data_IF_046128018877
#
_entry.id   IF_046128018877
#
_cell.length_a   1.000
_cell.length_b   1.000
_cell.length_c   1.000
_cell.angle_alpha   90.00
_cell.angle_beta   90.00
_cell.angle_gamma   90.00
#
_symmetry.space_group_name_H-M   'P 1'
#
loop_
_entity.id
_entity.type
_entity.pdbx_description
1 polymer ?
#
# COMPACT_ATOMS: atom_id res chain seq x y z
N UNK A 1 -76.19 -21.13 45.68
CA UNK A 1 -75.12 -20.80 46.28
C UNK A 1 -74.54 -20.01 45.14
N UNK A 2 -74.24 -19.34 45.09
CA UNK A 2 -74.29 -17.78 46.02
C UNK A 2 -72.58 -17.57 46.43
N UNK A 3 -71.90 -17.13 46.43
CA UNK A 3 -72.17 -15.29 46.50
C UNK A 3 -71.25 -14.78 45.15
N UNK A 4 -71.13 -13.51 44.73
CA UNK A 4 -70.29 -12.06 44.66
C UNK A 4 -69.48 -11.61 45.78
N UNK A 5 -68.58 -10.98 46.03
CA UNK A 5 -68.46 -9.95 44.41
C UNK A 5 -66.66 -9.64 44.63
N UNK A 6 -65.76 -8.89 44.04
CA UNK A 6 -66.22 -7.45 43.20
C UNK A 6 -65.15 -7.51 42.41
N UNK A 7 -64.81 -6.43 41.43
CA UNK A 7 -63.86 -5.36 40.82
C UNK A 7 -63.73 -4.34 41.82
N UNK A 8 -62.94 -3.05 41.40
CA UNK A 8 -62.13 -2.96 39.84
C UNK A 8 -60.62 -1.88 40.03
N UNK A 9 -60.40 -1.88 38.95
CA UNK A 9 -59.14 -0.27 38.76
C UNK A 9 -57.96 -0.33 38.95
N UNK A 10 -57.09 0.12 38.04
CA UNK A 10 -56.02 0.93 37.86
C UNK A 10 -54.73 0.38 38.18
N UNK A 11 -53.94 0.43 37.19
CA UNK A 11 -52.45 0.12 37.55
C UNK A 11 -51.59 0.66 35.76
N UNK A 12 -50.60 1.58 35.96
CA UNK A 12 -50.13 1.82 34.91
C UNK A 12 -48.33 1.77 34.99
N UNK A 13 -47.90 1.05 34.95
CA UNK A 13 -46.29 0.75 34.44
C UNK A 13 -45.76 -0.30 33.38
N UNK A 14 -45.43 0.63 31.47
CA UNK A 14 -44.39 1.62 31.60
C UNK A 14 -43.03 1.22 31.95
N UNK A 15 -42.79 0.27 31.03
CA UNK A 15 -40.95 -0.05 30.27
C UNK A 15 -41.29 -1.44 29.71
N UNK A 16 -40.31 -1.73 28.76
CA UNK A 16 -39.14 -0.62 27.69
C UNK A 16 -39.46 -0.84 26.09
N UNK A 17 -39.26 0.32 25.65
CA UNK A 17 -39.22 0.61 24.28
C UNK A 17 -37.71 0.33 23.94
N UNK A 18 -37.37 -0.58 23.03
CA UNK A 18 -35.64 -1.15 22.34
C UNK A 18 -35.08 0.05 21.81
N UNK A 19 -34.41 0.89 22.86
CA UNK A 19 -33.45 1.64 21.84
C UNK A 19 -32.01 1.59 21.29
N UNK A 20 -31.96 1.23 20.33
CA UNK A 20 -30.69 1.32 19.41
C UNK A 20 -29.88 2.14 19.79
N UNK A 21 -28.57 1.87 20.42
CA UNK A 21 -27.72 2.62 20.55
C UNK A 21 -26.36 3.00 19.81
N UNK A 22 -26.84 3.84 18.48
CA UNK A 22 -25.87 4.36 17.52
C UNK A 22 -24.64 4.42 18.62
N UNK A 23 -23.68 4.33 17.83
CA UNK A 23 -22.27 4.54 18.82
C UNK A 23 -21.61 5.72 17.74
N UNK A 24 -22.17 7.29 18.39
CA UNK A 24 -21.39 8.05 17.71
C UNK A 24 -20.20 8.21 18.25
N UNK A 25 -18.92 7.74 17.72
CA UNK A 25 -17.73 7.85 18.31
C UNK A 25 -17.24 9.57 17.51
N UNK A 26 -17.19 10.57 18.06
CA UNK A 26 -16.65 11.66 18.31
C UNK A 26 -16.10 12.27 19.47
N UNK A 27 -14.32 12.57 19.53
CA UNK A 27 -13.44 12.97 20.37
C UNK A 27 -13.78 14.70 20.05
N UNK A 28 -14.14 15.03 21.28
CA UNK A 28 -14.30 16.58 21.09
C UNK A 28 -13.04 17.06 22.18
N UNK A 29 -12.35 17.69 21.47
CA UNK A 29 -11.59 18.57 22.14
C UNK A 29 -12.10 19.82 22.93
N UNK A 30 -11.22 20.76 23.60
CA UNK A 30 -12.00 21.86 24.57
C UNK A 30 -12.60 22.96 23.44
N UNK A 31 -11.53 23.08 21.88
CA UNK A 31 -11.83 24.37 21.76
C UNK A 31 -12.21 24.43 20.42
N UNK A 32 -13.73 23.38 20.23
CA UNK A 32 -14.64 23.52 18.57
C UNK A 32 -14.42 22.93 17.47
N UNK A 33 -13.00 23.10 16.98
CA UNK A 33 -12.49 22.37 15.74
C UNK A 33 -13.31 20.71 15.85
N UNK A 34 -13.89 20.37 15.55
CA UNK A 34 -14.44 18.89 15.06
C UNK A 34 -13.16 18.46 13.83
N UNK A 35 -12.10 17.51 14.39
CA UNK A 35 -11.03 16.68 13.54
C UNK A 35 -11.96 15.93 13.31
N UNK A 36 -11.95 15.84 11.66
CA UNK A 36 -12.78 15.13 10.97
C UNK A 36 -11.64 13.82 10.46
N UNK A 37 -11.52 12.78 11.92
CA UNK A 37 -10.39 11.71 11.02
C UNK A 37 -11.46 11.57 10.10
N UNK A 38 -10.76 11.45 8.53
CA UNK A 38 -10.92 9.77 7.68
C UNK A 38 -11.58 8.84 8.42
N UNK A 39 -11.79 7.60 8.18
CA UNK A 39 -12.24 6.67 9.13
C UNK A 39 -11.36 5.51 8.66
N UNK A 40 -10.09 5.93 8.58
CA UNK A 40 -8.94 4.54 8.31
C UNK A 40 -9.10 3.04 8.79
N UNK A 41 -8.89 2.40 7.77
CA UNK A 41 -8.56 0.62 8.42
C UNK A 41 -7.22 0.45 7.94
N UNK A 42 -6.99 0.05 9.06
CA UNK A 42 -5.33 -0.35 8.78
C UNK A 42 -5.70 -2.03 7.92
N UNK A 43 -4.57 -2.06 7.07
CA UNK A 43 -4.85 -3.43 6.10
C UNK A 43 -3.89 -4.22 6.31
N UNK A 44 -2.87 -4.10 6.97
CA UNK A 44 -1.13 -4.50 7.26
C UNK A 44 -0.76 -3.64 8.16
N UNK A 45 -0.22 -4.25 9.45
CA UNK A 45 0.94 -3.52 9.93
C UNK A 45 2.48 -4.03 9.66
N UNK A 46 3.21 -3.66 10.69
CA UNK A 46 4.80 -3.98 10.40
C UNK A 46 5.12 -5.39 10.47
N UNK A 47 4.45 -6.51 10.89
CA UNK A 47 4.63 -7.55 10.51
C UNK A 47 3.99 -8.00 9.77
N UNK A 48 3.11 -7.90 9.00
CA UNK A 48 2.19 -8.30 7.65
C UNK A 48 3.09 -7.54 6.64
N UNK A 49 3.53 -6.70 6.67
CA UNK A 49 4.50 -6.02 5.57
C UNK A 49 5.75 -6.73 5.43
N UNK A 50 6.53 -6.66 6.60
CA UNK A 50 7.87 -7.22 6.84
C UNK A 50 7.59 -9.08 5.91
N UNK A 51 6.62 -10.43 6.38
CA UNK A 51 6.37 -10.86 6.30
C UNK A 51 5.89 -10.88 4.70
N UNK A 52 5.18 -10.12 4.01
CA UNK A 52 5.08 -9.78 2.57
C UNK A 52 6.05 -9.55 1.61
N UNK A 53 7.49 -8.67 2.58
CA UNK A 53 8.73 -8.94 1.87
C UNK A 53 9.19 -9.93 1.95
N UNK A 54 9.20 -10.61 3.22
CA UNK A 54 10.18 -11.75 3.12
C UNK A 54 9.70 -12.74 1.90
N UNK A 55 8.32 -12.90 1.83
CA UNK A 55 7.57 -14.40 0.85
C UNK A 55 7.63 -13.57 -0.58
N UNK A 56 7.98 -12.60 -0.84
CA UNK A 56 8.45 -11.70 -2.35
C UNK A 56 9.82 -11.99 -2.70
N UNK A 57 10.52 -12.11 -1.69
CA UNK A 57 12.02 -11.96 -1.87
C UNK A 57 12.52 -13.87 -2.02
N UNK A 58 12.01 -14.49 -1.57
CA UNK A 58 11.50 -16.10 -1.84
C UNK A 58 11.22 -16.50 -3.35
N UNK A 59 10.37 -15.53 -3.58
CA UNK A 59 9.68 -15.58 -4.67
C UNK A 59 10.43 -15.50 -6.18
N UNK A 60 10.97 -14.34 -5.56
CA UNK A 60 12.32 -13.54 -6.84
C UNK A 60 13.78 -14.66 -6.51
N UNK A 61 13.87 -15.11 -5.56
CA UNK A 61 15.14 -15.84 -5.65
C UNK A 61 14.70 -17.07 -5.90
N UNK A 62 13.85 -18.01 -5.82
CA UNK A 62 13.37 -18.68 -6.35
C UNK A 62 12.89 -18.64 -8.07
N UNK A 63 13.09 -17.82 -8.67
CA UNK A 63 12.50 -17.57 -9.84
C UNK A 63 14.23 -16.85 -10.89
N UNK A 64 15.15 -17.09 -10.22
CA UNK A 64 16.47 -17.05 -10.61
C UNK A 64 17.29 -18.02 -10.41
N UNK A 65 18.25 -18.36 -11.05
CA UNK A 65 19.30 -19.35 -11.00
C UNK A 65 20.28 -18.35 -10.37
N UNK A 66 20.56 -17.50 -10.21
CA UNK A 66 22.08 -16.78 -9.37
C UNK A 66 21.18 -15.46 -9.18
N UNK A 67 21.75 -14.48 -7.88
CA UNK A 67 21.31 -13.40 -7.51
C UNK A 67 21.92 -12.52 -8.47
N UNK A 68 23.34 -12.97 -9.13
CA UNK A 68 24.25 -12.09 -9.47
C UNK A 68 24.22 -10.60 -10.67
N UNK A 69 22.88 -11.47 -11.35
CA UNK A 69 22.28 -10.58 -12.72
C UNK A 69 21.11 -9.58 -11.94
N UNK A 70 20.72 -9.95 -10.51
CA UNK A 70 19.68 -9.01 -10.29
C UNK A 70 20.14 -7.87 -9.58
N UNK A 71 18.79 -6.82 -9.32
CA UNK A 71 19.12 -5.80 -9.35
C UNK A 71 18.04 -5.15 -8.66
N UNK A 72 17.59 -4.12 -7.79
CA UNK A 72 16.72 -3.73 -7.52
C UNK A 72 16.22 -2.33 -7.29
N UNK A 73 15.06 -1.94 -8.11
CA UNK A 73 14.72 -0.37 -8.53
C UNK A 73 13.45 0.20 -7.78
N UNK A 74 13.52 1.04 -6.78
CA UNK A 74 12.50 1.30 -6.08
C UNK A 74 12.27 2.42 -6.79
N UNK A 75 10.49 2.98 -7.38
CA UNK A 75 9.51 4.00 -8.18
C UNK A 75 9.17 4.78 -6.58
N UNK A 76 9.42 5.97 -6.54
CA UNK A 76 9.11 6.90 -5.93
C UNK A 76 9.32 7.02 -4.53
N UNK A 77 8.99 7.81 -3.41
CA UNK A 77 9.93 7.49 -2.15
C UNK A 77 9.01 6.09 -1.19
N UNK A 78 7.57 6.03 -1.37
CA UNK A 78 7.14 4.40 -0.86
C UNK A 78 8.09 2.93 -1.28
N UNK A 79 8.21 3.19 -2.97
CA UNK A 79 8.76 2.11 -3.65
C UNK A 79 10.25 1.82 -3.19
N UNK A 80 10.65 2.90 -2.91
CA UNK A 80 12.36 3.00 -2.77
C UNK A 80 12.72 2.52 -1.14
N UNK A 81 12.08 2.92 -0.16
CA UNK A 81 12.06 2.03 0.89
C UNK A 81 11.71 0.63 1.23
N UNK A 82 10.40 -0.13 0.13
CA UNK A 82 10.37 -1.10 0.18
C UNK A 82 11.12 -2.00 -0.90
N UNK A 83 11.95 -1.39 -1.83
CA UNK A 83 13.10 -1.66 -2.25
C UNK A 83 14.57 -2.28 -1.98
N UNK A 84 14.92 -0.91 -0.86
CA UNK A 84 15.90 -1.84 0.54
C UNK A 84 15.77 -2.58 0.97
N UNK A 85 14.09 -2.75 1.61
CA UNK A 85 13.82 -3.33 2.60
C UNK A 85 13.83 -4.86 2.04
N UNK A 86 13.50 -4.88 0.69
CA UNK A 86 13.88 -6.26 -0.28
C UNK A 86 14.97 -7.15 -0.97
N UNK A 87 15.95 -6.16 -1.14
CA UNK A 87 17.13 -6.23 -1.50
C UNK A 87 17.88 -7.06 0.27
N UNK A 88 17.63 -6.28 1.30
CA UNK A 88 17.96 -6.77 2.44
C UNK A 88 17.82 -7.97 2.73
N UNK A 89 16.71 -8.31 2.26
CA UNK A 89 15.79 -9.71 2.77
C UNK A 89 16.57 -10.53 1.57
N UNK A 90 16.56 -10.56 0.31
CA UNK A 90 17.43 -11.37 -0.85
C UNK A 90 18.59 -11.51 -0.74
N UNK A 91 19.51 -10.70 0.01
CA UNK A 91 20.89 -10.81 0.85
C UNK A 91 20.98 -11.54 1.78
N UNK A 92 19.95 -11.84 1.98
CA UNK A 92 20.28 -12.46 3.17
C UNK A 92 20.08 -14.80 2.35
N UNK A 93 19.40 -14.43 1.92
CA UNK A 93 19.06 -15.64 0.65
C UNK A 93 20.00 -15.70 0.29
N UNK A 94 20.96 -14.80 -0.73
CA UNK A 94 21.81 -15.20 -1.52
C UNK A 94 23.20 -15.09 -1.50
N UNK A 95 23.09 -14.39 0.28
CA UNK A 95 24.52 -14.57 0.93
C UNK A 95 25.34 -13.28 0.38
N UNK A 96 24.89 -12.79 -0.75
CA UNK A 96 25.85 -11.45 -1.45
C UNK A 96 24.60 -10.29 -1.72
N UNK A 97 25.32 -9.34 -1.44
CA UNK A 97 25.08 -7.56 -1.56
C UNK A 97 23.97 -7.41 -2.92
N UNK A 98 22.51 -7.17 -2.91
CA UNK A 98 21.44 -7.13 -4.00
C UNK A 98 22.14 -5.33 -4.25
N UNK A 99 22.03 -5.37 -5.68
CA UNK A 99 22.13 -3.94 -5.80
C UNK A 99 20.68 -3.28 -5.96
N UNK A 100 20.87 -1.57 -5.11
CA UNK A 100 19.46 -1.17 -5.00
C UNK A 100 19.85 0.31 -6.11
N UNK A 101 18.61 0.68 -6.59
CA UNK A 101 18.70 1.86 -7.47
C UNK A 101 17.20 2.81 -6.94
N UNK A 102 16.82 4.04 -7.29
CA UNK A 102 15.88 4.87 -7.29
C UNK A 102 15.27 5.40 -8.82
N UNK A 103 14.23 5.40 -9.20
CA UNK A 103 13.74 5.60 -10.31
C UNK A 103 12.60 6.68 -10.01
N UNK A 104 12.92 8.46 -10.29
CA UNK A 104 11.60 9.08 -10.73
C UNK A 104 11.21 9.31 -11.74
N UNK A 105 10.15 9.09 -11.88
CA UNK A 105 9.41 8.79 -13.24
C UNK A 105 8.49 10.53 -13.36
N UNK A 106 8.70 11.10 -12.22
CA UNK A 106 7.70 12.64 -12.07
C UNK A 106 7.79 13.33 -13.54
N UNK A 107 8.90 13.38 -14.54
CA UNK A 107 9.07 13.86 -15.55
C UNK A 107 8.14 12.50 -16.85
N UNK A 108 7.90 11.84 -16.39
CA UNK A 108 7.11 10.39 -17.60
C UNK A 108 5.50 10.02 -17.30
N UNK A 109 5.03 11.37 -16.86
CA UNK A 109 3.41 11.44 -16.57
C UNK A 109 2.83 12.00 -17.53
N UNK A 110 2.01 11.00 -17.94
CA UNK A 110 1.21 11.46 -19.37
C UNK A 110 0.45 12.38 -18.48
N UNK A 111 0.20 12.25 -17.49
CA UNK A 111 -1.28 12.73 -16.53
C UNK A 111 -0.82 14.32 -15.95
N UNK A 112 -0.18 15.08 -16.87
CA UNK A 112 0.21 16.34 -16.33
C UNK A 112 -0.13 17.30 -15.86
N UNK A 113 -1.75 17.26 -16.28
CA UNK A 113 -2.49 18.25 -16.24
C UNK A 113 -2.80 19.37 -14.45
N UNK A 114 -2.45 18.04 -13.48
CA UNK A 114 -2.72 17.94 -12.14
C UNK A 114 -2.13 18.50 -10.75
N UNK A 115 -0.77 18.74 -11.13
CA UNK A 115 0.07 19.25 -10.43
C UNK A 115 1.09 20.32 -10.37
N UNK A 116 0.52 21.55 -10.21
CA UNK A 116 1.50 22.82 -10.21
C UNK A 116 2.87 23.01 -10.43
N UNK A 117 3.52 22.48 -9.41
CA UNK A 117 4.59 21.71 -9.77
C UNK A 117 5.30 20.00 -9.09
N UNK A 118 5.85 19.32 -9.86
CA UNK A 118 6.43 18.09 -9.99
C UNK A 118 7.46 18.38 -8.72
N UNK A 119 7.88 17.44 -7.61
CA UNK A 119 8.85 17.70 -6.71
C UNK A 119 9.78 16.86 -7.84
N UNK A 120 10.43 16.82 -8.27
CA UNK A 120 11.41 16.22 -8.87
C UNK A 120 12.68 15.39 -7.78
N UNK A 121 12.29 13.93 -8.13
CA UNK A 121 13.80 13.34 -7.13
C UNK A 121 14.57 12.90 -8.09
N UNK A 122 15.81 12.62 -7.67
CA UNK A 122 17.08 12.50 -8.20
C UNK A 122 17.05 11.11 -8.85
N UNK A 123 17.03 10.86 -10.10
CA UNK A 123 17.13 9.14 -10.40
C UNK A 123 18.34 8.75 -9.92
N UNK A 124 18.91 7.67 -9.21
CA UNK A 124 20.46 7.01 -8.74
C UNK A 124 20.40 5.73 -8.79
N UNK A 125 20.84 4.88 -9.86
CA UNK A 125 20.78 3.49 -10.09
C UNK A 125 22.57 3.44 -10.62
N UNK A 126 23.43 2.69 -9.14
CA UNK A 126 24.46 2.80 -8.92
C UNK A 126 25.81 1.62 -9.50
N UNK A 127 24.72 1.32 -10.89
CA UNK A 127 25.09 0.17 -11.61
C UNK A 127 24.48 0.33 -13.00
N UNK A 128 25.09 -0.77 -13.82
CA UNK A 128 24.81 -0.67 -15.00
C UNK A 128 23.43 -1.75 -14.96
N UNK A 129 22.70 -1.64 -15.89
CA UNK A 129 21.46 -2.25 -16.15
C UNK A 129 21.24 -3.11 -17.47
N UNK A 130 22.13 -3.12 -18.26
CA UNK A 130 22.45 -3.94 -19.38
C UNK A 130 22.09 -5.29 -18.78
N UNK A 131 21.79 -6.25 -19.71
CA UNK A 131 22.00 -7.65 -19.63
C UNK A 131 21.59 -8.20 -18.21
N UNK A 132 20.86 -7.21 -17.07
CA UNK A 132 20.05 -7.62 -15.77
C UNK A 132 18.82 -7.63 -15.61
N UNK A 133 18.25 -8.55 -14.62
CA UNK A 133 17.12 -8.65 -14.26
C UNK A 133 17.18 -8.03 -13.16
N UNK A 134 16.00 -6.93 -13.85
CA UNK A 134 15.54 -5.81 -12.81
C UNK A 134 14.24 -5.92 -12.48
N UNK A 135 14.33 -5.93 -10.65
CA UNK A 135 13.43 -5.79 -10.04
C UNK A 135 12.78 -4.65 -9.84
N UNK A 136 11.58 -4.25 -10.41
CA UNK A 136 10.95 -2.78 -10.08
C UNK A 136 9.71 -2.94 -8.68
N UNK A 137 10.30 -1.87 -7.82
CA UNK A 137 9.48 -2.10 -6.74
C UNK A 137 8.08 -0.70 -6.58
N UNK A 138 7.24 -0.98 -6.37
CA UNK A 138 6.51 0.37 -5.93
C UNK A 138 5.77 -0.55 -4.84
N UNK A 139 4.42 0.93 -4.34
CA UNK A 139 3.91 0.17 -2.72
C UNK A 139 2.68 -0.27 -3.49
N UNK A 140 1.86 0.46 -4.37
CA UNK A 140 0.26 0.20 -4.63
C UNK A 140 0.42 0.40 -6.19
N UNK A 141 0.64 -1.34 -6.85
CA UNK A 141 -0.36 -1.29 -8.20
C UNK A 141 -1.73 -1.33 -8.42
N UNK A 142 -1.96 -0.09 -8.92
CA UNK A 142 -3.20 0.86 -8.87
C UNK A 142 -3.49 0.87 -10.71
N UNK A 143 -3.83 1.61 -11.43
CA UNK A 143 -3.64 1.93 -13.30
C UNK A 143 -2.73 1.39 -13.61
N UNK A 144 -1.54 1.35 -13.46
CA UNK A 144 -0.18 0.79 -14.15
C UNK A 144 0.46 2.22 -14.92
N UNK A 145 0.04 2.70 -14.43
CA UNK A 145 0.80 4.53 -15.75
C UNK A 145 2.67 4.39 -14.37
N UNK A 146 2.44 4.75 -13.46
CA UNK A 146 3.46 4.63 -12.87
C UNK A 146 4.78 3.15 -13.48
N UNK A 147 4.12 2.59 -13.59
CA UNK A 147 4.87 1.54 -13.90
C UNK A 147 5.49 1.37 -15.93
N UNK A 148 4.46 2.30 -16.00
CA UNK A 148 4.37 2.30 -17.93
C UNK A 148 5.67 3.45 -18.16
N UNK A 149 6.04 4.63 -16.89
CA UNK A 149 6.66 5.59 -16.83
C UNK A 149 8.14 5.04 -16.44
N UNK A 150 7.76 3.78 -15.61
CA UNK A 150 9.26 3.66 -14.96
C UNK A 150 10.13 2.59 -16.05
N UNK A 151 9.26 1.65 -17.24
CA UNK A 151 9.46 0.86 -18.10
C UNK A 151 10.08 1.91 -18.92
N UNK A 152 9.44 2.93 -19.57
CA UNK A 152 10.17 4.09 -20.58
C UNK A 152 11.45 4.14 -20.18
N UNK A 153 11.39 5.05 -18.52
CA UNK A 153 12.69 5.59 -18.11
C UNK A 153 13.79 4.68 -17.24
N UNK A 154 13.90 3.44 -17.66
CA UNK A 154 14.97 2.22 -17.64
C UNK A 154 15.10 2.04 -18.93
N UNK A 155 14.13 1.70 -20.15
CA UNK A 155 14.66 2.07 -21.03
C UNK A 155 15.91 3.21 -21.73
N UNK A 156 15.72 4.26 -21.30
CA UNK A 156 16.38 5.28 -21.77
C UNK A 156 17.49 4.93 -20.90
N UNK A 157 17.74 4.68 -19.99
CA UNK A 157 18.85 3.99 -19.03
C UNK A 157 19.57 2.72 -19.81
N UNK A 158 19.15 1.92 -20.27
CA UNK A 158 19.75 0.78 -21.00
C UNK A 158 18.89 -0.54 -21.64
N UNK A 159 19.60 -1.71 -21.55
CA UNK A 159 18.90 -2.90 -22.03
C UNK A 159 18.64 -3.94 -21.46
N UNK A 160 18.16 -3.96 -19.81
CA UNK A 160 18.13 -4.66 -19.21
C UNK A 160 17.58 -6.32 -20.03
N UNK A 161 18.09 -7.50 -19.42
CA UNK A 161 17.45 -8.64 -19.69
C UNK A 161 16.30 -9.16 -19.66
N UNK A 162 15.54 -8.68 -18.39
CA UNK A 162 14.47 -9.03 -17.91
C UNK A 162 13.80 -7.75 -16.98
N UNK A 163 12.78 -7.47 -16.98
CA UNK A 163 12.24 -6.22 -15.78
C UNK A 163 11.23 -7.29 -15.43
N UNK A 164 10.92 -7.26 -14.20
CA UNK A 164 10.02 -8.21 -12.92
C UNK A 164 9.48 -7.22 -12.23
N UNK A 165 8.05 -7.04 -11.88
CA UNK A 165 7.54 -5.84 -11.14
C UNK A 165 7.08 -7.07 -9.70
N UNK A 166 7.78 -6.54 -8.39
CA UNK A 166 7.65 -6.45 -7.12
C UNK A 166 6.35 -5.32 -6.69
N UNK A 167 5.32 -5.37 -5.63
CA UNK A 167 4.45 -4.67 -4.95
C UNK A 167 4.41 -5.24 -3.86
N UNK A 168 3.78 -4.15 -3.01
CA UNK A 168 3.45 -4.23 -1.57
C UNK A 168 1.97 -4.56 -1.33
N UNK A 169 1.09 -3.78 -2.64
CA UNK A 169 -0.08 -4.26 -2.49
C UNK A 169 -0.42 -4.09 -4.24
N UNK A 170 -1.13 -4.66 -4.58
CA UNK A 170 -2.12 -4.68 -5.65
C UNK A 170 -3.82 -4.24 -5.22
N UNK A 171 -4.01 -3.09 -5.93
CA UNK A 171 -5.44 -3.03 -6.01
C UNK A 171 -6.75 -3.02 -6.69
N UNK A 172 -6.09 -3.44 -7.69
CA UNK A 172 -7.00 -3.85 -9.13
C UNK A 172 -7.09 -2.09 -9.98
N UNK A 173 -7.96 -1.83 -10.79
CA UNK A 173 -8.36 -0.87 -11.48
C UNK A 173 -7.35 -0.52 -12.43
N UNK A 174 -6.89 -1.64 -13.49
CA UNK A 174 -6.07 -1.40 -14.60
C UNK A 174 -6.21 -0.22 -15.84
N UNK A 175 -5.60 0.50 -16.22
CA UNK A 175 -5.88 1.21 -16.92
C UNK A 175 -5.43 0.94 -18.62
N UNK A 176 -3.91 0.02 -18.03
CA UNK A 176 -3.05 -0.44 -18.93
C UNK A 176 -2.83 -2.26 -18.79
N UNK A 177 -2.37 -3.29 -19.44
CA UNK A 177 -1.98 -4.52 -19.13
C UNK A 177 -0.95 -4.89 -18.88
N UNK A 178 -1.20 -4.06 -17.51
CA UNK A 178 0.79 -4.43 -16.92
C UNK A 178 0.03 -4.93 -15.05
N UNK A 179 0.87 -6.22 -14.89
CA UNK A 179 0.23 -6.89 -13.93
C UNK A 179 1.98 -7.34 -13.28
N UNK A 180 1.86 -7.42 -11.72
CA UNK A 180 3.03 -7.43 -11.21
C UNK A 180 3.03 -9.18 -11.62
N UNK A 181 4.22 -9.21 -11.16
CA UNK A 181 4.32 -10.65 -11.20
C UNK A 181 4.70 -11.01 -9.41
N UNK A 182 5.27 -10.31 -8.22
CA UNK A 182 5.04 -10.33 -7.02
C UNK A 182 4.44 -9.38 -5.98
N UNK A 183 3.30 -10.29 -5.66
CA UNK A 183 2.02 -9.21 -4.84
C UNK A 183 2.52 -9.54 -3.37
N UNK A 184 2.57 -8.25 -2.46
CA UNK A 184 2.71 -8.57 -1.26
C UNK A 184 1.17 -8.83 -0.80
N UNK A 185 0.11 -8.20 -1.20
CA UNK A 185 -1.13 -8.71 -0.85
C UNK A 185 -2.28 -8.08 -1.89
N UNK A 186 -3.44 -8.71 -2.23
CA UNK A 186 -4.25 -8.36 -3.06
C UNK A 186 -5.40 -7.84 -2.20
N UNK A 187 -5.63 -6.87 -2.93
CA UNK A 187 -6.64 -5.71 -1.52
C UNK A 187 -7.69 -4.97 -2.96
N UNK A 188 -9.16 -5.96 -3.09
CA UNK A 188 -10.33 -5.35 -3.45
C UNK A 188 -10.40 -3.92 -3.01
N UNK A 189 -10.86 -2.49 -3.76
CA UNK A 189 -10.85 -1.39 -3.56
C UNK A 189 -12.39 -0.98 -4.54
N UNK A 190 -12.73 0.25 -3.76
CA UNK A 190 -13.37 1.27 -4.83
C UNK A 190 -12.90 2.22 -5.18
N UNK A 191 -13.15 3.13 -6.34
CA UNK A 191 -12.28 3.86 -6.82
C UNK A 191 -12.31 5.13 -5.73
N UNK A 192 -13.22 5.32 -4.96
CA UNK A 192 -13.40 6.16 -4.28
C UNK A 192 -12.65 5.97 -2.87
N UNK A 193 -12.04 5.05 -2.70
CA UNK A 193 -10.87 4.09 -1.85
C UNK A 193 -9.33 4.86 -2.20
N UNK A 194 -8.46 4.82 -1.42
CA UNK A 194 -6.82 5.08 -1.84
C UNK A 194 -6.56 4.02 -0.48
N UNK A 195 -5.52 3.59 -1.19
CA UNK A 195 -4.63 2.63 0.08
C UNK A 195 -3.32 4.24 0.41
N UNK A 196 -3.25 4.11 1.51
CA UNK A 196 -1.89 4.82 2.19
C UNK A 196 -0.68 4.02 3.00
N UNK A 197 0.41 3.99 2.24
CA UNK A 197 1.74 2.64 3.13
C UNK A 197 2.12 4.62 4.00
N UNK A 198 2.42 3.93 5.17
CA UNK A 198 3.17 4.90 6.28
C UNK A 198 4.80 3.71 6.75
N UNK A 199 5.79 4.31 6.45
CA UNK A 199 7.21 3.75 7.06
C UNK A 199 7.84 4.40 8.03
N UNK A 200 8.47 3.55 8.71
CA UNK A 200 9.29 4.60 9.98
C UNK A 200 10.69 5.33 9.10
N UNK A 201 10.84 5.23 8.38
CA UNK A 201 12.26 5.73 7.12
C UNK A 201 11.70 6.99 6.65
N UNK A 202 10.05 7.17 6.64
CA UNK A 202 9.38 8.27 5.89
C UNK A 202 9.12 9.41 7.07
N UNK A 203 9.86 8.94 8.37
CA UNK A 203 8.96 9.64 9.35
C UNK A 203 7.52 9.22 10.13
N UNK A 204 6.94 8.43 9.72
CA UNK A 204 5.70 7.86 10.49
C UNK A 204 5.93 6.89 11.60
N UNK A 205 5.61 7.55 13.12
CA UNK A 205 5.70 6.03 14.67
C UNK A 205 5.86 4.45 14.24
N UNK A 206 4.96 3.87 13.04
CA UNK A 206 5.19 2.89 13.09
C UNK A 206 4.88 2.61 11.27
N UNK A 207 4.98 1.29 10.58
CA UNK A 207 4.71 0.95 9.70
C UNK A 207 3.86 0.62 9.54
N UNK A 208 2.55 0.82 8.34
CA UNK A 208 0.94 0.21 8.20
C UNK A 208 1.21 0.94 6.86
N UNK A 209 -0.09 -0.32 6.09
CA UNK A 209 -0.91 0.00 5.17
C UNK A 209 -2.29 -0.18 5.25
N UNK A 210 -3.21 1.67 4.96
CA UNK A 210 -4.38 1.83 5.69
C UNK A 210 -5.32 1.88 4.19
N UNK A 211 -6.63 1.70 4.20
CA UNK A 211 -7.81 2.24 3.38
C UNK A 211 -8.15 3.43 3.98
N UNK A 212 -8.37 4.28 3.30
CA UNK A 212 -9.26 5.54 3.65
C UNK A 212 -10.15 5.93 2.25
N UNK A 213 -10.83 6.55 2.43
CA UNK A 213 -11.56 6.91 1.63
C UNK A 213 -11.17 8.88 1.30
N UNK A 214 -11.74 9.03 -0.25
CA UNK A 214 -10.76 10.40 -1.20
C UNK A 214 -11.81 11.16 -1.13
#
# INVERSE_FOLDING_TARGET
MGSSNTGPNGGRAARLRNRSTRHSKHARLANGLTFFMPNTKQLMNAVAIQRALARIAHEVAESQESGQDVAVLGIQSGGVVLAERLAKELTKIWGSPVPVGQLDISMHRDDLDQRLTPTVHPTNIPFDVNGKVIVLVDDVLFTGRTIRAAMDALHDLGRPKLIRLAVLADRGHRALPIKADYVGKNIPTSLSERLNLKLKEQGHDHDALELAQT
#
